data_IF_174575787609
#
_entry.id   IF_174575787609
#
_cell.length_a   1.000
_cell.length_b   1.000
_cell.length_c   1.000
_cell.angle_alpha   90.00
_cell.angle_beta   90.00
_cell.angle_gamma   90.00
#
_symmetry.space_group_name_H-M   'P 1'
#
loop_
_entity.id
_entity.type
_entity.pdbx_description
1 polymer ?
#
# COMPACT_ATOMS: atom_id res chain seq x y z
N UNK A 1 -7.63 -4.42 -10.19
CA UNK A 1 -8.23 -5.40 -10.13
C UNK A 1 -9.55 -4.65 -8.77
N UNK A 2 -10.79 -4.84 -8.60
CA UNK A 2 -11.28 -4.02 -7.96
C UNK A 2 -13.41 -4.81 -8.42
N UNK A 3 -13.99 -3.76 -7.56
CA UNK A 3 -15.36 -3.93 -7.93
C UNK A 3 -15.98 -2.44 -8.41
N UNK A 4 -16.74 -2.27 -9.40
CA UNK A 4 -17.27 -0.72 -9.77
C UNK A 4 -15.66 -0.05 -10.06
N UNK A 5 -14.84 -0.51 -10.51
CA UNK A 5 -13.54 0.39 -10.58
C UNK A 5 -13.32 0.81 -12.18
N UNK A 6 -14.08 1.00 -12.87
CA UNK A 6 -14.12 1.35 -14.35
C UNK A 6 -13.42 2.87 -14.26
N UNK A 7 -13.77 3.59 -13.06
CA UNK A 7 -13.24 4.86 -13.37
C UNK A 7 -11.56 4.78 -12.39
N UNK A 8 -11.81 3.97 -11.64
CA UNK A 8 -10.24 4.41 -11.53
C UNK A 8 -9.12 3.78 -12.50
N UNK A 9 -9.50 2.39 -13.45
CA UNK A 9 -8.96 2.09 -14.36
C UNK A 9 -8.93 3.12 -15.65
N UNK A 10 -9.45 4.10 -15.38
CA UNK A 10 -9.36 5.19 -16.62
C UNK A 10 -8.66 6.75 -16.19
N UNK A 11 -8.83 6.36 -14.92
CA UNK A 11 -7.58 7.55 -13.91
C UNK A 11 -6.69 6.79 -14.51
N UNK A 12 -5.97 5.71 -14.31
CA UNK A 12 -4.87 4.95 -14.46
C UNK A 12 -4.35 5.20 -15.49
N UNK A 13 -5.09 4.73 -16.83
CA UNK A 13 -4.58 5.09 -18.12
C UNK A 13 -4.14 6.40 -18.37
N UNK A 14 -4.55 7.17 -18.18
CA UNK A 14 -3.95 8.89 -18.10
C UNK A 14 -2.99 9.45 -17.40
N UNK A 15 -2.45 8.33 -16.38
CA UNK A 15 -0.82 8.70 -15.64
C UNK A 15 0.31 8.59 -16.62
N UNK A 16 0.92 9.70 -16.51
CA UNK A 16 2.24 9.29 -17.77
C UNK A 16 2.90 8.47 -17.24
N UNK A 17 3.82 7.41 -18.25
CA UNK A 17 4.66 6.45 -18.28
C UNK A 17 3.94 4.66 -17.96
N UNK A 18 2.24 5.03 -17.71
CA UNK A 18 1.77 3.90 -17.57
C UNK A 18 1.79 3.46 -19.24
N UNK A 19 1.81 2.26 -19.87
CA UNK A 19 1.76 1.52 -21.25
C UNK A 19 0.59 1.03 -21.40
N UNK A 20 0.27 -0.04 -20.00
CA UNK A 20 -0.81 -0.64 -20.62
C UNK A 20 -1.52 -0.54 -19.10
N UNK A 21 -2.83 -0.78 -19.08
CA UNK A 21 -3.67 -1.21 -17.84
C UNK A 21 -4.50 -2.73 -18.37
N UNK A 22 -4.66 -3.72 -17.00
CA UNK A 22 -4.96 -4.53 -17.16
C UNK A 22 -6.29 -4.29 -16.23
N UNK A 23 -7.92 -4.63 -16.36
CA UNK A 23 -8.56 -4.20 -15.70
C UNK A 23 -9.12 -5.32 -15.58
N UNK A 24 -9.44 -5.83 -14.27
CA UNK A 24 -10.35 -6.87 -13.78
C UNK A 24 -11.36 -6.36 -12.67
N UNK A 25 -12.45 -6.65 -13.18
CA UNK A 25 -13.55 -5.86 -12.40
C UNK A 25 -14.56 -7.04 -12.08
N UNK A 26 -14.49 -7.54 -10.49
CA UNK A 26 -15.69 -8.51 -10.12
C UNK A 26 -15.47 -8.15 -8.41
N UNK A 27 -17.23 -8.88 -7.98
CA UNK A 27 -17.51 -8.57 -6.68
C UNK A 27 -16.07 -9.16 -5.56
N UNK A 28 -15.76 -10.29 -6.27
CA UNK A 28 -14.76 -10.98 -5.35
C UNK A 28 -13.36 -10.00 -4.87
N UNK A 29 -13.57 -9.08 -5.40
CA UNK A 29 -12.03 -8.09 -5.15
C UNK A 29 -12.88 -6.79 -4.23
N UNK A 30 -14.29 -6.60 -3.83
CA UNK A 30 -14.97 -5.37 -3.02
C UNK A 30 -13.99 -5.50 -1.83
N UNK A 31 -13.72 -6.51 -1.18
CA UNK A 31 -13.19 -6.40 0.28
C UNK A 31 -11.67 -6.84 0.45
N UNK A 32 -10.99 -6.76 -0.40
CA UNK A 32 -9.34 -6.42 -0.33
C UNK A 32 -9.08 -8.05 0.06
N UNK A 33 -9.49 -9.10 0.19
CA UNK A 33 -9.07 -10.10 0.11
C UNK A 33 -7.55 -10.80 -0.69
N UNK A 34 -6.81 -10.76 0.26
CA UNK A 34 -5.41 -10.64 -0.48
C UNK A 34 -5.53 -12.04 -1.42
N UNK A 35 -6.06 -13.23 -0.66
CA UNK A 35 -6.04 -14.38 -1.71
C UNK A 35 -6.60 -14.17 -2.81
N UNK A 36 -7.72 -13.59 -2.97
CA UNK A 36 -8.21 -13.33 -4.08
C UNK A 36 -7.29 -12.78 -5.02
N UNK A 37 -6.63 -12.03 -5.01
CA UNK A 37 -5.61 -11.53 -5.56
C UNK A 37 -4.41 -11.99 -6.37
N UNK A 38 -4.28 -13.09 -5.71
CA UNK A 38 -2.59 -14.23 -6.19
C UNK A 38 -2.48 -14.63 -7.40
N UNK A 39 -3.37 -15.31 -7.16
CA UNK A 39 -3.94 -16.17 -8.82
C UNK A 39 -3.62 -14.97 -9.93
N UNK A 40 -4.54 -13.76 -10.38
CA UNK A 40 -4.62 -13.13 -11.15
C UNK A 40 -3.52 -12.32 -11.11
N UNK A 41 -2.36 -12.28 -10.11
CA UNK A 41 -1.31 -11.20 -10.21
C UNK A 41 -0.11 -12.59 -10.80
N UNK A 42 -0.16 -13.44 -10.72
CA UNK A 42 0.71 -14.81 -10.64
C UNK A 42 0.28 -14.61 -11.78
N UNK A 43 -1.04 -15.25 -13.05
CA UNK A 43 -0.90 -15.09 -14.54
C UNK A 43 -0.85 -14.13 -15.19
N UNK A 44 -0.69 -13.44 -14.85
CA UNK A 44 -0.08 -11.81 -15.58
C UNK A 44 1.44 -11.43 -15.31
N UNK A 45 2.22 -11.53 -13.87
CA UNK A 45 3.39 -11.46 -13.76
C UNK A 45 4.38 -12.69 -14.90
N UNK A 46 4.16 -13.89 -15.42
CA UNK A 46 4.72 -14.37 -16.44
C UNK A 46 5.39 -13.31 -17.28
N UNK A 47 5.19 -12.50 -17.51
CA UNK A 47 5.56 -11.41 -18.84
C UNK A 47 6.42 -10.69 -18.39
N UNK A 48 6.54 -10.09 -17.03
CA UNK A 48 7.07 -8.59 -16.18
C UNK A 48 8.09 -9.49 -15.31
N UNK A 49 8.91 -8.52 -15.09
CA UNK A 49 10.60 -8.88 -14.88
C UNK A 49 10.22 -8.12 -13.36
N UNK A 50 9.09 -7.34 -12.85
CA UNK A 50 9.05 -6.94 -11.66
C UNK A 50 7.94 -6.81 -11.38
N UNK A 51 7.64 -6.94 -9.76
CA UNK A 51 5.77 -6.77 -9.38
C UNK A 51 6.02 -6.19 -8.19
N UNK A 52 5.40 -4.82 -8.41
CA UNK A 52 5.49 -3.64 -7.55
C UNK A 52 4.60 -3.48 -7.04
N UNK A 53 4.43 -3.53 -5.52
CA UNK A 53 2.85 -2.82 -4.67
C UNK A 53 3.65 -1.33 -3.61
N UNK A 54 2.50 -0.60 -3.49
CA UNK A 54 2.48 0.34 -2.27
C UNK A 54 2.88 -0.49 -0.80
N UNK A 55 3.44 -0.14 -0.01
CA UNK A 55 3.90 -0.62 0.90
C UNK A 55 3.27 -0.32 2.26
N UNK A 56 1.75 0.11 2.05
CA UNK A 56 0.80 0.17 2.46
C UNK A 56 -0.09 -1.20 3.23
N UNK A 57 -0.84 -0.85 4.29
CA UNK A 57 -1.43 -2.27 4.60
C UNK A 57 -2.04 -3.45 3.73
N UNK A 58 -2.50 -3.44 2.34
CA UNK A 58 -2.95 -4.30 1.64
C UNK A 58 -1.65 -4.73 1.18
N UNK A 59 -0.75 -3.85 0.30
CA UNK A 59 0.55 -4.43 -0.29
C UNK A 59 1.61 -5.24 0.53
N UNK A 60 1.40 -4.68 1.77
CA UNK A 60 2.36 -5.81 2.74
C UNK A 60 1.57 -6.98 3.33
N UNK A 61 0.01 -7.15 2.96
CA UNK A 61 -0.95 -8.60 3.34
C UNK A 61 -0.27 -9.24 1.95
N UNK A 62 -0.56 -8.75 0.55
CA UNK A 62 -0.80 -9.00 -0.36
C UNK A 62 0.87 -9.77 -1.35
N UNK A 63 1.74 -8.55 -1.01
CA UNK A 63 3.46 -8.96 -1.76
C UNK A 63 4.10 -10.43 -1.58
N UNK A 64 4.05 -10.60 -0.06
CA UNK A 64 4.24 -11.72 0.47
C UNK A 64 4.20 -13.42 -0.01
N UNK A 65 2.85 -13.20 -0.31
CA UNK A 65 1.68 -14.41 -0.98
C UNK A 65 2.18 -14.29 -2.49
N UNK A 66 2.30 -13.18 -2.91
CA UNK A 66 2.95 -13.56 -4.45
C UNK A 66 4.59 -14.14 -4.50
N UNK A 67 5.01 -13.19 -3.72
CA UNK A 67 6.45 -13.74 -3.72
C UNK A 67 6.81 -15.02 -3.40
N UNK A 68 6.10 -15.44 -2.34
CA UNK A 68 6.23 -17.16 -1.82
C UNK A 68 5.52 -18.08 -3.12
N UNK A 69 4.92 -17.53 -3.72
CA UNK A 69 3.85 -18.53 -4.97
C UNK A 69 5.15 -18.20 -6.47
N UNK A 70 5.48 -17.30 -6.45
CA UNK A 70 6.98 -17.10 -7.12
C UNK A 70 8.17 -17.72 -7.09
N UNK A 71 8.18 -18.44 -5.89
CA UNK A 71 9.56 -18.50 -4.88
C UNK A 71 10.72 -17.66 -5.01
N UNK A 72 10.18 -16.23 -5.00
CA UNK A 72 11.41 -15.13 -5.32
C UNK A 72 11.34 -14.75 -3.59
N UNK A 73 12.63 -13.90 -3.49
CA UNK A 73 13.02 -13.28 -2.40
C UNK A 73 11.67 -11.47 -2.55
N UNK A 74 10.92 -11.56 -1.18
CA UNK A 74 11.00 -10.12 -1.38
C UNK A 74 11.31 -8.39 -0.79
N UNK A 75 11.86 -7.90 -1.80
CA UNK A 75 12.42 -6.66 -0.99
C UNK A 75 11.25 -5.81 -0.51
N UNK A 76 11.22 -5.56 0.69
CA UNK A 76 10.19 -4.59 1.05
C UNK A 76 10.25 -2.94 1.37
N UNK A 77 9.22 -2.39 1.30
CA UNK A 77 9.43 -0.85 1.94
C UNK A 77 10.51 -0.30 1.22
N UNK A 78 11.20 -0.14 -0.27
CA UNK A 78 11.84 0.27 -0.42
C UNK A 78 11.38 2.23 -0.70
N UNK A 79 12.97 3.02 -0.42
CA UNK A 79 12.78 4.38 -0.18
C UNK A 79 13.69 5.24 -1.44
N UNK A 80 14.44 4.02 -2.03
CA UNK A 80 15.12 4.41 -3.50
C UNK A 80 15.29 2.86 -4.24
N UNK A 81 15.53 3.65 -5.73
CA UNK A 81 15.87 2.22 -7.16
C UNK A 81 16.93 2.87 -6.92
N UNK A 82 18.20 1.95 -6.89
CA UNK A 82 19.58 2.37 -7.50
C UNK A 82 19.93 1.73 -8.89
N UNK A 83 19.54 0.52 -9.23
CA UNK A 83 19.47 -0.16 -10.44
C UNK A 83 18.45 -0.97 -10.57
N UNK A 84 17.87 -1.57 -11.62
CA UNK A 84 16.90 -3.04 -11.57
C UNK A 84 16.65 -3.89 -10.94
N UNK A 85 17.90 -4.32 -10.13
CA UNK A 85 18.02 -5.29 -9.43
C UNK A 85 18.62 -4.87 -7.77
N UNK A 86 18.87 -3.64 -7.44
CA UNK A 86 19.24 -3.04 -6.82
C UNK A 86 18.65 -1.99 -5.80
N UNK A 87 18.26 -1.87 -4.29
CA UNK A 87 17.32 -1.09 -3.99
C UNK A 87 17.97 -0.80 -2.67
N UNK A 88 17.42 0.98 -2.49
CA UNK A 88 17.76 1.47 -0.67
C UNK A 88 16.47 1.02 0.20
N UNK A 89 16.44 0.38 1.33
CA UNK A 89 15.59 0.48 2.00
C UNK A 89 15.64 0.58 3.75
N UNK A 90 14.96 0.71 4.61
CA UNK A 90 15.31 1.70 5.76
C UNK A 90 15.31 -0.33 6.64
N UNK A 91 16.12 -0.33 7.49
CA UNK A 91 15.97 -1.22 8.93
C UNK A 91 15.94 -0.71 9.61
N UNK A 92 15.83 -1.89 11.52
CA UNK A 92 15.75 -1.68 12.48
C UNK A 92 14.92 0.20 12.45
N UNK A 93 13.56 -0.02 12.24
CA UNK A 93 12.67 1.26 12.05
C UNK A 93 13.36 2.48 11.69
N UNK A 94 14.07 2.68 10.44
CA UNK A 94 14.57 3.55 9.89
C UNK A 94 15.83 3.94 10.67
N UNK A 95 16.55 3.28 11.63
CA UNK A 95 17.81 4.00 11.84
C UNK A 95 18.96 3.44 11.16
N UNK A 96 18.95 2.44 10.44
CA UNK A 96 20.13 2.08 9.40
C UNK A 96 19.36 2.04 8.19
N UNK A 97 19.94 2.15 6.58
CA UNK A 97 19.51 1.61 5.74
C UNK A 97 20.50 1.14 5.15
N UNK A 98 19.41 0.23 4.12
CA UNK A 98 20.37 -1.23 3.67
C UNK A 98 20.32 -0.98 2.14
N UNK A 99 21.25 -1.05 1.30
CA UNK A 99 21.41 -1.27 0.29
C UNK A 99 21.15 -3.02 -0.32
N UNK A 100 20.15 -3.58 -0.90
CA UNK A 100 19.98 -4.68 -1.35
C UNK A 100 20.00 -5.37 -3.15
N UNK A 101 20.84 -5.77 -2.99
CA UNK A 101 20.48 -6.73 -4.23
C UNK A 101 19.78 -7.54 -4.42
N UNK A 102 18.52 -7.61 -5.56
CA UNK A 102 18.08 -9.05 -5.25
C UNK A 102 18.67 -10.25 -6.34
N UNK A 103 19.05 -11.23 -6.59
CA UNK A 103 19.45 -12.47 -8.06
C UNK A 103 18.62 -12.69 -8.37
N UNK A 104 17.01 -12.93 -7.94
CA UNK A 104 15.65 -13.41 -8.45
C UNK A 104 15.69 -13.15 -9.91
N UNK A 105 14.89 -13.86 -10.58
CA UNK A 105 14.56 -13.81 -12.11
C UNK A 105 13.33 -12.52 -12.56
N UNK A 106 12.54 -12.83 -11.00
CA UNK A 106 11.97 -12.06 -10.87
C UNK A 106 11.77 -11.01 -9.42
N UNK A 107 11.37 -9.77 -9.66
CA UNK A 107 11.83 -8.83 -8.08
C UNK A 107 10.28 -8.61 -7.81
N UNK A 108 9.94 -9.02 -6.15
CA UNK A 108 9.07 -8.65 -5.85
C UNK A 108 9.14 -7.88 -4.64
N UNK A 109 8.75 -6.14 -5.34
CA UNK A 109 8.97 -5.14 -4.36
C UNK A 109 7.55 -4.55 -3.71
N UNK A 110 7.69 -4.31 -2.75
CA UNK A 110 7.18 -3.03 -2.26
C UNK A 110 7.69 -2.01 -1.50
N UNK A 111 6.88 -0.46 -2.37
CA UNK A 111 7.49 0.39 -2.39
C UNK A 111 7.14 1.86 -0.92
N UNK A 112 8.07 2.51 -0.59
CA UNK A 112 6.71 3.35 0.01
C UNK A 112 6.66 4.97 -0.38
N UNK A 113 5.43 4.75 -0.36
CA UNK A 113 5.09 6.25 -1.70
C UNK A 113 5.93 7.25 -0.59
N UNK A 114 5.68 7.64 0.27
CA UNK A 114 6.17 9.06 0.63
C UNK A 114 7.20 9.14 -0.17
N UNK A 115 8.30 8.74 -0.28
CA UNK A 115 9.62 8.60 -0.97
C UNK A 115 10.02 8.99 -2.09
N UNK A 116 9.03 8.55 -2.90
CA UNK A 116 8.86 9.17 -4.15
C UNK A 116 8.12 10.21 -4.64
N UNK A 117 8.20 10.82 -5.51
CA UNK A 117 7.50 12.05 -6.44
C UNK A 117 6.11 11.12 -6.90
N UNK A 118 5.33 11.76 -6.83
CA UNK A 118 3.96 11.21 -7.47
C UNK A 118 4.39 11.60 -9.39
N UNK A 119 3.56 10.83 -10.09
CA UNK A 119 4.01 11.20 -11.97
C UNK A 119 2.81 11.64 -11.98
N UNK A 120 2.64 12.33 -12.86
CA UNK A 120 2.22 13.34 -13.43
C UNK A 120 0.77 12.71 -14.01
N UNK A 121 -0.44 13.27 -13.21
CA UNK A 121 -1.85 12.33 -13.51
C UNK A 121 -2.48 12.43 -15.03
N UNK A 122 -1.79 13.19 -15.49
CA UNK A 122 -2.38 13.52 -17.00
C UNK A 122 -1.16 13.46 -18.10
N UNK A 123 -1.68 13.31 -19.20
CA UNK A 123 -0.42 13.05 -20.45
C UNK A 123 0.08 11.57 -20.84
N UNK A 124 -0.74 10.46 -19.97
CA UNK A 124 -1.18 9.06 -20.79
C UNK A 124 -2.30 8.84 -21.51
N UNK A 125 -1.47 7.83 -22.21
CA UNK A 125 -2.69 7.06 -22.82
C UNK A 125 -3.26 6.04 -23.21
N UNK A 126 -2.59 5.34 -22.33
CA UNK A 126 -2.86 3.46 -21.88
C UNK A 126 -3.86 3.18 -22.51
N UNK A 127 -3.36 1.46 -22.83
CA UNK A 127 -4.67 0.65 -23.38
C UNK A 127 -5.53 0.17 -22.02
N UNK A 128 -6.65 0.14 -22.31
CA UNK A 128 -6.87 -0.84 -20.74
C UNK A 128 -7.52 -1.92 -21.72
N UNK A 129 -6.99 -3.10 -21.37
CA UNK A 129 -7.60 -4.40 -21.51
C UNK A 129 -8.14 -4.98 -20.35
N UNK A 130 -8.97 -5.78 -21.29
CA UNK A 130 -9.67 -6.15 -19.54
C UNK A 130 -9.30 -7.83 -19.52
N UNK A 131 -9.10 -7.73 -18.12
CA UNK A 131 -8.63 -9.22 -17.22
C UNK A 131 -9.29 -10.32 -16.85
N UNK A 132 -8.99 -11.32 -17.32
CA UNK A 132 -9.58 -12.62 -16.57
C UNK A 132 -9.74 -11.98 -15.14
N UNK A 133 -10.87 -12.98 -14.63
CA UNK A 133 -10.92 -12.50 -13.14
C UNK A 133 -10.40 -14.00 -12.60
N UNK A 134 -9.75 -14.29 -11.33
CA UNK A 134 -9.48 -15.29 -10.92
C UNK A 134 -10.82 -16.34 -10.23
N UNK A 135 -10.39 -17.19 -9.43
CA UNK A 135 -11.90 -18.27 -8.33
C UNK A 135 -11.53 -17.61 -7.27
N UNK A 136 -12.53 -17.45 -6.28
CA UNK A 136 -12.79 -16.82 -5.25
C UNK A 136 -12.02 -17.93 -4.43
N UNK A 137 -11.20 -17.41 -3.17
CA UNK A 137 -10.99 -18.34 -2.56
C UNK A 137 -11.53 -18.83 -1.24
N UNK A 138 -11.87 -20.54 -1.71
CA UNK A 138 -12.56 -21.18 -0.68
C UNK A 138 -12.41 -21.00 0.89
N UNK A 139 -11.06 -21.11 1.86
CA UNK A 139 -10.79 -20.91 3.00
C UNK A 139 -10.73 -19.77 4.01
N UNK A 140 -10.81 -18.70 2.96
CA UNK A 140 -10.96 -17.11 3.95
C UNK A 140 -11.90 -16.51 3.48
N UNK A 141 -13.03 -16.40 4.29
CA UNK A 141 -14.12 -15.27 4.43
C UNK A 141 -14.30 -14.02 4.48
N UNK A 142 -14.51 -13.04 3.66
CA UNK A 142 -14.66 -11.98 4.46
C UNK A 142 -15.95 -11.80 5.96
N UNK A 143 -16.05 -11.20 6.90
CA UNK A 143 -17.13 -11.17 7.67
C UNK A 143 -17.46 -9.48 7.94
N UNK A 144 -16.53 -8.51 8.58
CA UNK A 144 -16.97 -7.04 8.18
C UNK A 144 -15.86 -6.18 8.20
N UNK A 145 -15.41 -4.68 8.12
CA UNK A 145 -15.23 -3.90 8.03
C UNK A 145 -15.51 -3.11 9.12
N UNK A 146 -14.33 -2.25 10.03
CA UNK A 146 -15.11 -1.13 11.10
C UNK A 146 -14.15 -0.39 10.73
N UNK A 147 -14.73 0.57 10.26
CA UNK A 147 -14.33 2.07 9.58
C UNK A 147 -14.45 3.31 10.56
N UNK A 148 -13.39 3.48 10.87
CA UNK A 148 -13.60 5.08 11.95
C UNK A 148 -13.60 6.37 10.69
N UNK A 149 -14.41 6.79 10.09
CA UNK A 149 -14.39 7.98 8.98
C UNK A 149 -14.11 8.95 9.73
N UNK A 150 -13.56 10.04 9.40
CA UNK A 150 -12.59 11.32 9.50
C UNK A 150 -12.23 12.23 8.50
N UNK A 151 -12.75 13.15 8.78
CA UNK A 151 -11.96 14.56 7.81
C UNK A 151 -10.97 15.07 7.74
N UNK A 152 -10.02 14.38 8.73
CA UNK A 152 -8.50 14.14 8.36
C UNK A 152 -7.99 13.60 7.10
N UNK A 153 -6.80 14.23 7.06
CA UNK A 153 -6.23 13.49 5.52
C UNK A 153 -5.50 11.76 6.40
N UNK A 154 -5.17 11.14 5.53
CA UNK A 154 -5.29 9.92 5.83
C UNK A 154 -4.19 9.53 6.42
N UNK A 155 -3.60 8.72 7.40
CA UNK A 155 -2.60 8.81 7.98
C UNK A 155 -0.96 8.46 7.39
N UNK A 156 -1.29 7.56 6.67
CA UNK A 156 -0.15 6.76 5.39
C UNK A 156 0.38 7.89 4.26
N UNK A 157 -0.61 8.33 3.88
CA UNK A 157 -0.71 9.56 2.74
C UNK A 157 -0.44 11.15 3.19
N UNK A 158 -0.59 11.49 4.70
CA UNK A 158 -0.57 13.40 4.89
C UNK A 158 0.88 13.62 4.47
N UNK A 159 0.77 14.76 4.34
CA UNK A 159 1.93 15.26 3.95
C UNK A 159 2.53 16.00 4.94
N UNK A 160 1.55 16.13 6.15
CA UNK A 160 2.19 16.25 7.90
C UNK A 160 1.55 16.22 8.49
N UNK A 161 2.36 14.97 9.63
CA UNK A 161 1.84 14.06 10.32
C UNK A 161 1.93 14.49 11.76
N UNK A 162 1.14 14.87 12.67
CA UNK A 162 1.46 15.31 13.98
C UNK A 162 1.21 13.75 15.03
N UNK A 163 2.07 13.37 15.51
CA UNK A 163 1.98 12.45 16.50
C UNK A 163 1.94 12.31 18.06
N UNK A 164 1.39 11.96 19.19
CA UNK A 164 1.53 11.71 20.18
C UNK A 164 1.92 10.26 20.77
N UNK A 165 2.60 10.32 21.76
CA UNK A 165 3.43 8.86 22.14
C UNK A 165 3.00 8.97 23.80
N UNK A 166 3.46 8.08 24.65
CA UNK A 166 3.68 8.06 26.09
C UNK A 166 3.96 9.27 26.80
N UNK A 167 4.93 10.42 25.98
CA UNK A 167 4.89 11.36 26.80
C UNK A 167 3.68 12.12 26.98
N UNK A 168 2.69 12.17 26.43
CA UNK A 168 1.33 12.42 26.70
C UNK A 168 0.49 12.20 27.89
N UNK A 169 0.80 11.70 28.45
CA UNK A 169 0.49 10.78 29.60
C UNK A 169 -1.45 10.50 29.83
N UNK A 170 -1.87 11.53 29.54
CA UNK A 170 -3.40 10.97 28.92
C UNK A 170 -4.04 11.51 27.73
N UNK A 171 -4.62 10.82 27.61
CA UNK A 171 -5.63 10.52 26.24
C UNK A 171 -6.24 12.45 25.69
N UNK A 172 -6.81 12.98 27.30
CA UNK A 172 -6.82 14.44 27.12
C UNK A 172 -5.95 15.27 26.55
N UNK A 173 -4.65 14.95 26.82
CA UNK A 173 -3.63 15.93 26.14
C UNK A 173 -3.56 16.01 24.69
N UNK A 174 -4.41 14.77 24.34
CA UNK A 174 -4.79 14.50 22.58
C UNK A 174 -4.74 16.45 22.05
N UNK A 175 -5.69 16.93 23.12
CA UNK A 175 -6.46 18.21 22.34
C UNK A 175 -5.09 19.11 22.24
N UNK A 176 -4.19 19.05 22.30
CA UNK A 176 -2.63 19.71 22.43
C UNK A 176 -2.88 19.35 20.72
N UNK A 177 -2.32 18.25 20.52
CA UNK A 177 -2.36 17.77 19.15
C UNK A 177 -2.72 18.55 18.29
N UNK A 178 -4.25 18.14 18.61
CA UNK A 178 -5.51 18.27 17.91
C UNK A 178 -5.44 20.15 17.38
N UNK A 179 -5.25 20.44 18.47
CA UNK A 179 -5.48 21.99 17.79
C UNK A 179 -4.50 22.58 16.89
N UNK A 180 -3.35 21.69 16.94
CA UNK A 180 -2.22 22.24 16.36
C UNK A 180 -1.98 20.84 14.68
N UNK A 181 -2.38 20.23 14.89
CA UNK A 181 -3.13 19.26 13.44
C UNK A 181 -4.28 20.30 12.98
N UNK A 182 -5.33 20.53 13.23
CA UNK A 182 -6.40 21.45 12.32
C UNK A 182 -5.81 22.57 11.91
N UNK A 183 -4.68 23.33 12.75
CA UNK A 183 -4.44 24.24 11.68
C UNK A 183 -3.30 24.62 10.58
N UNK A 184 -3.07 23.08 10.49
CA UNK A 184 -1.80 22.50 9.69
C UNK A 184 -2.43 21.53 8.89
N UNK A 185 -3.68 21.76 9.03
CA UNK A 185 -4.82 20.63 8.46
C UNK A 185 -3.77 19.29 8.12
N UNK A 186 -3.34 18.39 9.04
CA UNK A 186 -2.24 17.20 9.28
C UNK A 186 -3.05 15.81 9.82
N UNK A 187 -2.52 15.10 9.23
CA UNK A 187 -3.18 14.00 9.68
C UNK A 187 -2.61 13.60 11.65
N UNK A 188 -3.29 13.04 12.37
CA UNK A 188 -2.90 12.61 13.74
C UNK A 188 -2.52 11.29 14.15
N UNK A 189 -1.29 10.94 14.11
CA UNK A 189 -0.95 9.61 14.62
C UNK A 189 -0.93 9.51 16.30
N UNK A 190 -0.88 8.07 16.92
CA UNK A 190 -0.35 7.73 18.13
C UNK A 190 0.50 7.00 17.77
N UNK A 191 1.60 6.26 18.83
CA UNK A 191 2.27 5.52 18.98
C UNK A 191 1.66 4.22 19.16
N UNK A 192 2.08 2.68 18.74
CA UNK A 192 0.98 1.29 19.53
C UNK A 192 0.78 1.37 21.07
N UNK A 193 1.78 2.01 21.67
CA UNK A 193 1.56 1.56 23.05
C UNK A 193 0.41 2.53 23.91
N UNK A 194 -0.10 3.64 22.69
CA UNK A 194 -1.14 4.48 23.45
C UNK A 194 -2.28 3.85 22.92
N UNK A 195 -2.67 3.77 21.34
CA UNK A 195 -3.37 2.95 20.58
C UNK A 195 -4.47 1.64 21.39
N UNK A 196 -2.97 1.27 22.43
CA UNK A 196 -3.27 -0.49 22.88
C UNK A 196 -4.26 0.38 23.90
N UNK A 197 -3.85 1.53 25.09
CA UNK A 197 -4.69 1.34 25.85
C UNK A 197 -5.41 2.53 25.86
N UNK A 198 -6.25 3.18 25.11
CA UNK A 198 -7.73 3.89 24.44
C UNK A 198 -8.66 2.61 23.99
N UNK A 199 -7.88 1.22 23.40
CA UNK A 199 -8.89 0.18 23.29
C UNK A 199 -10.14 -0.21 24.35
N UNK A 200 -8.53 -0.04 25.49
CA UNK A 200 -9.37 -0.65 26.70
C UNK A 200 -10.18 -0.42 28.05
N UNK A 201 -10.26 1.32 27.43
CA UNK A 201 -10.97 2.79 28.08
C UNK A 201 -12.13 3.00 27.82
N UNK A 202 -12.65 2.32 26.42
CA UNK A 202 -14.42 2.66 25.35
C UNK A 202 -14.86 1.18 26.26
#
# INVERSE_FOLDING_TARGET
MGHNSDAVAKSVSEVSGVKKVIHVDNPIYENYVAENYVPVILKYSESYSHIVSAANTFGKNLMPRVAANLDTSQVSDIIKVISSDTFLRPIYAGNAFATVKSNDTKKCVTVRPTSFEPAPSSGGSAEIVKGDTGEEYSLTKFLKKEEIKSDRPELGTARIVISGGRGLQSGDNFKLITAVADKLNAAIGASRARCRRWIYYK
#
